data_IF_401458050429
#
_entry.id   IF_401458050429
#
_cell.length_a   1.000
_cell.length_b   1.000
_cell.length_c   1.000
_cell.angle_alpha   90.00
_cell.angle_beta   90.00
_cell.angle_gamma   90.00
#
_symmetry.space_group_name_H-M   'P 1'
#
loop_
_entity.id
_entity.type
_entity.pdbx_description
1 polymer ?
#
# COMPACT_ATOMS: atom_id res chain seq x y z
N UNK A 1 -3.10 -14.76 3.54
CA UNK A 1 -3.06 -14.81 2.05
C UNK A 1 -2.61 -14.15 0.95
N UNK A 2 -1.60 -14.38 -0.10
CA UNK A 2 -1.15 -13.58 -0.96
C UNK A 2 -2.11 -13.37 -1.61
N UNK A 3 -2.46 -11.64 -1.85
CA UNK A 3 -2.89 -10.81 -2.69
C UNK A 3 -2.99 -11.92 -4.23
N UNK A 4 -4.24 -12.22 -5.17
CA UNK A 4 -4.41 -12.78 -6.53
C UNK A 4 -3.81 -11.77 -7.44
N UNK A 5 -3.33 -11.22 -7.26
CA UNK A 5 -2.59 -9.87 -8.52
C UNK A 5 -1.75 -10.52 -8.83
N UNK A 6 -1.46 -10.83 -10.26
CA UNK A 6 -0.52 -11.13 -11.09
C UNK A 6 1.09 -9.61 -11.39
N UNK A 7 1.87 -10.34 -11.05
CA UNK A 7 2.66 -8.99 -10.97
C UNK A 7 3.86 -9.66 -11.94
N UNK A 8 4.19 -9.14 -13.00
CA UNK A 8 5.38 -9.10 -13.44
C UNK A 8 6.43 -7.51 -13.17
N UNK A 9 7.65 -8.19 -13.03
CA UNK A 9 8.90 -7.37 -12.81
C UNK A 9 9.87 -7.44 -13.72
N UNK A 10 10.39 -6.22 -14.80
CA UNK A 10 11.41 -6.28 -15.59
C UNK A 10 12.06 -5.63 -15.54
N UNK A 11 13.27 -5.93 -15.44
CA UNK A 11 14.71 -5.28 -15.27
C UNK A 11 15.82 -5.82 -15.71
N UNK A 12 17.11 -5.43 -16.55
CA UNK A 12 17.97 -6.18 -16.51
C UNK A 12 19.07 -6.06 -15.78
N UNK A 13 19.24 -5.50 -14.51
CA UNK A 13 20.01 -5.80 -13.52
C UNK A 13 19.50 -7.14 -12.26
N UNK A 14 19.97 -7.86 -12.61
CA UNK A 14 19.55 -8.73 -11.49
C UNK A 14 19.25 -9.07 -10.08
N UNK A 15 19.91 -7.80 -9.73
CA UNK A 15 20.13 -7.71 -7.81
C UNK A 15 18.52 -6.74 -7.83
N UNK A 16 18.26 -5.83 -8.62
CA UNK A 16 17.22 -4.91 -8.76
C UNK A 16 15.86 -6.31 -8.54
N UNK A 17 16.03 -7.39 -9.57
CA UNK A 17 14.98 -8.15 -9.64
C UNK A 17 14.55 -9.07 -8.40
N UNK A 18 15.99 -9.61 -7.96
CA UNK A 18 15.63 -9.90 -6.66
C UNK A 18 15.33 -9.28 -5.86
N UNK A 19 15.49 -8.34 -5.13
CA UNK A 19 15.09 -7.26 -4.65
C UNK A 19 13.73 -7.20 -4.25
N UNK A 20 13.02 -6.59 -5.85
CA UNK A 20 11.29 -6.37 -5.67
C UNK A 20 10.82 -8.16 -5.61
N UNK A 21 11.20 -8.16 -6.16
CA UNK A 21 11.22 -9.84 -6.28
C UNK A 21 10.67 -10.12 -4.64
N UNK A 22 11.70 -10.03 -3.97
CA UNK A 22 11.51 -10.88 -2.51
C UNK A 22 10.70 -9.38 -1.42
N UNK A 23 10.59 -8.23 -1.81
CA UNK A 23 9.61 -6.90 -1.19
C UNK A 23 8.51 -7.37 -1.41
N UNK A 24 7.55 -7.62 -2.91
CA UNK A 24 6.84 -7.62 -3.38
C UNK A 24 6.10 -9.47 -3.30
N UNK A 25 6.65 -10.32 -3.10
CA UNK A 25 6.14 -11.47 -3.39
C UNK A 25 5.09 -12.03 -1.70
N UNK A 26 5.17 -11.13 -1.03
CA UNK A 26 4.26 -11.37 0.36
C UNK A 26 2.82 -10.57 -0.28
N UNK A 27 2.96 -9.57 -1.08
CA UNK A 27 2.18 -8.86 -1.77
C UNK A 27 1.37 -9.46 -3.28
N UNK A 28 1.79 -9.42 -3.83
CA UNK A 28 1.48 -10.37 -4.94
C UNK A 28 2.11 -11.93 -5.24
N UNK A 29 1.24 -12.37 -6.74
CA UNK A 29 2.13 -12.97 -7.83
C UNK A 29 3.25 -12.84 -8.59
N UNK A 30 4.59 -12.87 -8.35
CA UNK A 30 5.81 -12.00 -8.56
C UNK A 30 6.08 -12.74 -9.65
N UNK A 31 6.13 -13.02 -10.37
CA UNK A 31 6.95 -13.20 -12.17
C UNK A 31 8.17 -11.73 -12.03
N UNK A 32 9.16 -12.34 -12.21
CA UNK A 32 10.36 -11.34 -13.00
C UNK A 32 10.93 -12.15 -14.57
N UNK A 33 11.63 -10.98 -15.21
CA UNK A 33 12.14 -11.09 -16.52
C UNK A 33 13.10 -9.99 -16.55
N UNK A 34 14.51 -10.62 -17.07
CA UNK A 34 16.01 -9.52 -17.29
C UNK A 34 15.61 -9.29 -18.66
N UNK A 35 14.88 -9.19 -18.95
CA UNK A 35 14.87 -8.62 -20.80
C UNK A 35 13.52 -8.59 -21.20
N UNK A 36 13.48 -7.77 -22.04
CA UNK A 36 11.84 -7.28 -22.90
C UNK A 36 11.54 -8.73 -23.43
N UNK A 37 12.66 -10.07 -23.97
CA UNK A 37 12.01 -11.14 -24.49
C UNK A 37 11.98 -12.20 -23.87
N UNK A 38 12.27 -12.31 -22.56
CA UNK A 38 11.39 -13.23 -21.80
C UNK A 38 10.35 -12.46 -21.01
N UNK A 39 10.61 -11.17 -20.84
CA UNK A 39 9.28 -10.46 -20.61
C UNK A 39 7.95 -10.65 -21.52
N UNK A 40 8.24 -10.73 -22.99
CA UNK A 40 7.13 -10.73 -23.86
C UNK A 40 6.45 -12.11 -23.60
N UNK A 41 7.57 -13.04 -23.19
CA UNK A 41 7.19 -14.87 -23.26
C UNK A 41 6.12 -15.40 -21.93
N UNK A 42 6.82 -14.82 -20.80
CA UNK A 42 6.00 -14.87 -19.48
C UNK A 42 5.00 -14.19 -20.04
N UNK A 43 4.60 -13.26 -20.09
CA UNK A 43 2.76 -12.18 -20.58
C UNK A 43 2.38 -12.62 -21.30
N UNK A 44 2.84 -13.66 -22.33
CA UNK A 44 1.53 -14.09 -22.98
C UNK A 44 1.25 -15.11 -22.63
N UNK A 45 2.50 -16.54 -21.89
CA UNK A 45 2.50 -17.40 -21.13
C UNK A 45 1.19 -17.65 -19.92
N UNK A 46 1.43 -16.23 -19.07
CA UNK A 46 0.48 -15.92 -18.27
C UNK A 46 0.27 -14.59 -17.94
N UNK A 47 -0.43 -13.39 -18.56
CA UNK A 47 -0.83 -12.36 -18.27
C UNK A 47 -0.84 -11.83 -17.27
N UNK A 48 0.10 -10.29 -17.20
CA UNK A 48 0.24 -9.96 -15.89
C UNK A 48 -1.07 -8.79 -15.41
N UNK A 49 -1.40 -8.25 -14.53
CA UNK A 49 -2.35 -7.60 -14.44
C UNK A 49 -1.48 -6.52 -13.86
N UNK A 50 -0.45 -6.40 -13.22
CA UNK A 50 0.41 -5.57 -13.29
C UNK A 50 1.92 -5.73 -13.79
N UNK A 51 2.19 -4.77 -14.45
CA UNK A 51 3.79 -4.53 -15.53
C UNK A 51 4.61 -3.37 -14.55
N UNK A 52 5.17 -3.56 -14.11
CA UNK A 52 6.61 -2.93 -13.58
C UNK A 52 7.96 -3.37 -14.32
N UNK A 53 8.43 -2.03 -14.64
CA UNK A 53 9.60 -2.61 -16.09
C UNK A 53 10.53 -1.18 -15.93
N UNK A 54 11.73 -1.49 -15.87
CA UNK A 54 12.61 -0.43 -16.30
C UNK A 54 12.48 0.23 -17.46
N UNK A 55 12.83 0.90 -17.70
CA UNK A 55 12.28 2.47 -19.18
C UNK A 55 13.60 1.74 -20.01
N UNK A 56 15.20 1.47 -19.24
CA UNK A 56 16.32 1.81 -20.35
C UNK A 56 16.84 0.09 -20.05
N UNK A 57 16.58 -0.53 -20.94
CA UNK A 57 16.81 -1.76 -21.01
C UNK A 57 17.57 -2.01 -22.48
N UNK A 58 18.50 -3.30 -22.70
CA UNK A 58 19.09 -3.03 -23.91
C UNK A 58 18.05 -3.92 -24.87
N UNK A 59 18.13 -3.51 -25.99
CA UNK A 59 17.71 -3.98 -27.19
C UNK A 59 15.86 -2.89 -27.60
N UNK A 60 15.24 -3.48 -26.71
CA UNK A 60 13.95 -3.09 -26.38
C UNK A 60 13.54 -2.27 -25.21
N UNK A 61 13.37 -1.18 -25.15
CA UNK A 61 12.96 -0.09 -23.76
C UNK A 61 11.47 -0.54 -23.39
N UNK A 62 11.70 -0.14 -22.15
CA UNK A 62 10.64 -0.20 -21.11
C UNK A 62 8.65 0.15 -21.95
N UNK A 63 9.02 1.52 -22.66
CA UNK A 63 8.00 1.94 -23.72
C UNK A 63 7.61 0.74 -24.28
N UNK A 64 8.35 0.86 -25.35
CA UNK A 64 8.83 -0.38 -26.58
C UNK A 64 7.94 -1.88 -26.26
N UNK A 65 8.01 -2.53 -25.10
CA UNK A 65 7.67 -3.74 -24.42
C UNK A 65 6.02 -3.47 -24.21
N UNK A 66 5.79 -2.20 -23.46
CA UNK A 66 4.63 -1.66 -22.81
C UNK A 66 3.70 -1.50 -24.01
N UNK A 67 4.30 -1.35 -25.58
CA UNK A 67 3.03 -0.81 -26.49
C UNK A 67 3.16 -2.60 -27.29
N UNK A 68 4.17 -2.87 -27.32
CA UNK A 68 4.24 -4.29 -27.99
C UNK A 68 3.42 -5.27 -26.96
N UNK A 69 3.04 -5.08 -25.93
CA UNK A 69 2.06 -5.98 -25.19
C UNK A 69 0.79 -5.58 -25.07
N UNK A 70 0.57 -4.36 -24.83
CA UNK A 70 -0.89 -3.52 -25.50
C UNK A 70 -1.43 -3.40 -26.82
N UNK A 71 -0.50 -4.13 -27.90
CA UNK A 71 -1.26 -4.11 -28.92
C UNK A 71 -1.81 -5.43 -29.40
N UNK A 72 -1.51 -6.68 -28.16
CA UNK A 72 -2.33 -7.67 -28.57
C UNK A 72 -3.60 -8.14 -27.77
N UNK A 73 -4.51 -8.39 -27.91
CA UNK A 73 -6.05 -8.31 -27.02
C UNK A 73 -5.84 -9.04 -25.90
N UNK A 74 -4.84 -10.48 -25.57
CA UNK A 74 -4.75 -11.47 -24.93
C UNK A 74 -3.55 -10.87 -23.42
N UNK A 75 -3.20 -9.25 -24.19
CA UNK A 75 -2.15 -9.31 -22.90
C UNK A 75 -2.51 -7.80 -22.98
N UNK A 76 -3.50 -6.80 -23.18
CA UNK A 76 -3.73 -5.80 -23.17
C UNK A 76 -4.33 -4.68 -21.89
N UNK A 77 -4.69 -5.63 -20.87
CA UNK A 77 -5.52 -5.29 -19.73
C UNK A 77 -3.86 -5.25 -18.51
N UNK A 78 -3.32 -4.72 -18.56
CA UNK A 78 -2.63 -3.92 -17.27
C UNK A 78 -2.53 -2.58 -17.08
N UNK A 79 -2.41 -2.76 -15.89
CA UNK A 79 -1.55 -1.13 -15.32
C UNK A 79 0.17 -1.55 -15.24
N UNK A 80 0.86 -0.41 -15.53
CA UNK A 80 1.85 -0.21 -16.00
C UNK A 80 2.47 0.64 -14.96
N UNK A 81 3.66 0.50 -14.42
CA UNK A 81 4.80 1.36 -13.38
C UNK A 81 5.84 1.21 -14.42
N UNK A 82 6.55 2.21 -14.96
CA UNK A 82 7.76 2.51 -15.68
C UNK A 82 8.87 3.04 -14.37
N UNK A 83 9.89 1.94 -14.17
CA UNK A 83 11.05 2.64 -13.17
C UNK A 83 12.34 3.70 -14.18
N UNK A 84 12.55 4.78 -14.07
CA UNK A 84 12.98 5.41 -15.07
C UNK A 84 13.84 6.97 -14.35
N UNK A 85 14.77 7.48 -15.05
CA UNK A 85 15.39 8.26 -14.44
C UNK A 85 14.50 9.79 -14.80
N UNK A 86 14.99 11.03 -13.98
CA UNK A 86 14.33 12.07 -13.70
C UNK A 86 14.47 12.71 -14.86
N UNK A 87 15.18 12.51 -15.96
CA UNK A 87 15.95 13.11 -17.07
C UNK A 87 14.67 12.26 -18.02
N UNK A 88 14.41 10.98 -18.20
CA UNK A 88 13.64 10.23 -18.99
C UNK A 88 12.31 11.00 -19.02
N UNK A 89 11.88 10.81 -17.11
CA UNK A 89 10.51 11.35 -17.20
C UNK A 89 10.14 12.42 -18.07
N UNK A 90 11.43 13.19 -17.57
CA UNK A 90 10.95 15.06 -17.57
C UNK A 90 10.89 14.63 -19.22
N UNK A 91 11.95 14.46 -20.58
CA UNK A 91 12.68 14.41 -22.01
C UNK A 91 11.66 14.04 -22.79
N UNK A 92 11.51 11.99 -22.37
CA UNK A 92 10.86 11.13 -23.26
C UNK A 92 9.40 10.80 -22.73
N UNK A 93 9.10 11.02 -21.28
CA UNK A 93 7.80 10.50 -21.14
C UNK A 93 6.59 10.82 -21.05
N UNK A 94 5.95 11.10 -21.63
CA UNK A 94 4.74 11.98 -21.96
C UNK A 94 3.35 11.65 -21.28
N UNK A 95 2.76 12.46 -20.63
CA UNK A 95 1.68 11.40 -20.26
C UNK A 95 0.54 10.64 -21.21
N UNK A 96 0.75 10.68 -22.14
CA UNK A 96 0.21 9.90 -23.32
C UNK A 96 1.00 8.56 -23.48
N UNK A 97 2.25 8.49 -23.04
CA UNK A 97 3.09 6.81 -23.05
C UNK A 97 1.98 6.02 -22.27
N UNK A 98 1.46 5.84 -21.78
CA UNK A 98 0.38 4.51 -21.31
C UNK A 98 0.91 3.78 -20.40
N UNK A 99 2.06 4.81 -19.70
CA UNK A 99 1.85 4.14 -17.59
C UNK A 99 1.00 4.39 -16.99
N UNK A 100 0.69 4.10 -16.06
CA UNK A 100 -0.28 4.11 -15.25
C UNK A 100 0.35 5.06 -13.82
N UNK A 101 1.95 4.78 -13.54
CA UNK A 101 3.08 5.63 -12.42
C UNK A 101 4.26 5.11 -13.26
N UNK A 102 4.54 6.47 -12.90
CA UNK A 102 6.41 6.43 -12.79
C UNK A 102 7.17 5.94 -11.40
N UNK A 103 8.08 5.04 -11.21
CA UNK A 103 9.24 5.29 -10.14
C UNK A 103 10.43 5.77 -10.55
N UNK A 104 10.74 7.20 -10.25
CA UNK A 104 11.85 7.68 -10.43
C UNK A 104 13.13 6.86 -9.58
N UNK A 105 14.09 6.71 -11.05
CA UNK A 105 15.46 6.43 -10.12
C UNK A 105 16.59 7.46 -10.16
N UNK A 106 16.93 7.57 -9.00
CA UNK A 106 17.39 5.99 -7.60
C UNK A 106 15.82 6.22 -6.59
N UNK A 107 15.78 4.85 -6.48
CA UNK A 107 14.76 4.97 -5.59
C UNK A 107 15.18 4.01 -3.73
N UNK A 108 14.60 4.45 -2.91
CA UNK A 108 14.76 3.43 -2.05
C UNK A 108 13.28 2.21 -1.99
N UNK A 109 14.19 1.04 -1.63
CA UNK A 109 13.08 -0.18 -1.83
C UNK A 109 11.72 0.24 -1.23
N UNK A 110 11.56 0.40 0.21
CA UNK A 110 10.81 0.34 1.12
C UNK A 110 9.41 1.83 0.32
N UNK A 111 9.81 2.84 -0.16
CA UNK A 111 9.34 3.28 -0.88
C UNK A 111 8.48 2.90 -2.31
N UNK A 112 9.61 2.41 -3.47
CA UNK A 112 9.17 1.67 -4.41
C UNK A 112 7.71 0.96 -4.05
N UNK A 113 8.12 -0.57 -3.37
CA UNK A 113 7.57 -1.53 -2.24
C UNK A 113 5.75 -0.76 -2.66
N UNK A 114 5.90 0.76 -1.41
CA UNK A 114 4.86 1.54 -0.99
C UNK A 114 3.93 1.59 -2.30
N UNK A 115 4.64 2.26 -3.14
CA UNK A 115 3.79 2.61 -4.23
C UNK A 115 3.47 1.38 -5.01
N UNK A 116 4.48 0.36 -5.24
CA UNK A 116 3.27 -0.48 -5.67
C UNK A 116 2.53 -1.75 -5.46
N UNK A 117 2.64 -1.27 -4.00
CA UNK A 117 1.45 -2.20 -3.05
C UNK A 117 0.27 -1.07 -3.23
N UNK A 118 0.22 0.41 -3.54
CA UNK A 118 -0.93 0.97 -3.62
C UNK A 118 -1.49 0.41 -4.97
N UNK A 119 -1.23 0.32 -6.06
CA UNK A 119 -1.41 -0.57 -7.37
C UNK A 119 -1.65 -1.95 -7.57
N UNK A 120 -1.35 -2.41 -6.61
CA UNK A 120 -1.55 -3.80 -6.17
C UNK A 120 -3.12 -3.71 -5.29
N UNK A 121 -3.07 -2.78 -4.53
CA UNK A 121 -4.89 -3.14 -4.16
C UNK A 121 -5.93 -2.15 -4.70
N UNK A 122 -5.52 -1.24 -5.36
CA UNK A 122 -6.09 -0.85 -6.54
C UNK A 122 -7.02 -1.98 -7.51
N UNK A 123 -6.00 -2.75 -7.82
CA UNK A 123 -6.30 -3.69 -8.78
C UNK A 123 -7.31 -4.59 -8.66
N UNK A 124 -6.48 -5.05 -7.11
CA UNK A 124 -7.44 -6.33 -6.65
C UNK A 124 -9.11 -6.02 -5.76
N UNK A 125 -8.98 -4.53 -5.47
CA UNK A 125 -10.08 -4.00 -5.38
C UNK A 125 -11.40 -4.06 -6.92
N UNK A 126 -11.03 -3.85 -8.04
CA UNK A 126 -11.31 -2.97 -9.22
C UNK A 126 -11.67 -4.96 -9.35
N UNK A 127 -10.78 -6.08 -9.05
CA UNK A 127 -11.25 -7.39 -9.60
C UNK A 127 -12.36 -7.54 -8.77
N UNK A 128 -12.67 -7.46 -7.18
CA UNK A 128 -13.67 -7.66 -6.40
C UNK A 128 -14.56 -6.72 -6.75
N UNK A 129 -14.81 -5.84 -7.24
CA UNK A 129 -15.81 -4.99 -7.87
C UNK A 129 -16.42 -5.74 -8.92
N UNK A 130 -15.52 -6.51 -10.30
CA UNK A 130 -15.88 -6.88 -11.52
C UNK A 130 -16.70 -8.45 -11.20
N UNK A 131 -16.23 -9.41 -9.80
CA UNK A 131 -16.72 -10.30 -9.47
C UNK A 131 -17.23 -10.30 -8.41
N UNK A 132 -18.03 -8.80 -8.39
CA UNK A 132 -19.54 -8.39 -7.08
C UNK A 132 -20.13 -9.73 -7.50
N UNK A 133 -21.35 -10.31 -6.50
CA UNK A 133 -22.36 -11.00 -6.43
C UNK A 133 -23.36 -10.14 -7.07
N UNK A 134 -24.81 -10.52 -7.41
CA UNK A 134 -25.42 -10.36 -8.29
C UNK A 134 -26.33 -8.51 -7.82
N UNK A 135 -25.79 -8.61 -6.56
CA UNK A 135 -26.14 -7.37 -5.37
C UNK A 135 -25.68 -6.25 -5.68
N UNK A 136 -24.61 -6.52 -6.08
CA UNK A 136 -23.41 -4.95 -6.78
C UNK A 136 -22.41 -4.85 -5.50
N UNK A 137 -22.79 -5.89 -4.06
CA UNK A 137 -21.86 -5.31 -2.97
C UNK A 137 -20.39 -6.23 -3.45
N UNK A 138 -19.12 -5.39 -2.96
CA UNK A 138 -18.17 -6.06 -2.95
C UNK A 138 -17.89 -6.18 -0.87
N UNK A 139 -17.18 -7.39 -0.87
CA UNK A 139 -17.39 -8.12 0.79
C UNK A 139 -15.89 -8.44 0.98
N UNK A 140 -15.32 -8.03 2.21
CA UNK A 140 -14.24 -8.15 2.39
C UNK A 140 -13.15 -8.40 3.96
N UNK A 141 -12.07 -8.29 4.62
CA UNK A 141 -11.45 -8.31 5.31
C UNK A 141 -10.98 -7.33 5.51
N UNK A 142 -10.70 -6.67 6.49
CA UNK A 142 -9.85 -5.29 7.12
C UNK A 142 -8.73 -5.80 7.53
N UNK A 143 -8.25 -7.29 7.91
CA UNK A 143 -6.87 -7.91 8.18
C UNK A 143 -5.77 -8.30 6.32
N UNK A 144 -6.76 -8.21 5.52
CA UNK A 144 -5.86 -8.25 4.27
C UNK A 144 -5.85 -6.64 3.37
N UNK A 145 -6.89 -5.68 3.42
CA UNK A 145 -6.66 -4.61 3.70
C UNK A 145 -7.23 -3.77 4.57
N UNK A 146 -6.21 -2.79 5.07
CA UNK A 146 -6.66 -2.11 5.98
C UNK A 146 -7.58 -0.64 5.47
N UNK A 147 -8.01 -0.05 6.72
CA UNK A 147 -9.02 0.91 6.29
C UNK A 147 -8.35 2.23 5.42
N UNK A 148 -7.30 2.39 5.96
CA UNK A 148 -6.42 3.73 5.28
C UNK A 148 -5.92 3.18 3.48
N UNK A 149 -5.46 2.00 3.20
CA UNK A 149 -5.45 1.77 2.03
C UNK A 149 -6.99 1.35 1.29
N UNK A 150 -7.87 0.87 1.89
CA UNK A 150 -8.95 0.75 1.18
C UNK A 150 -9.17 2.26 0.82
N UNK A 151 -9.19 3.29 1.78
CA UNK A 151 -10.24 4.82 1.40
C UNK A 151 -9.01 5.34 0.27
N UNK A 152 -7.65 4.61 0.18
CA UNK A 152 -6.57 5.14 -0.47
C UNK A 152 -6.67 4.79 -1.81
N UNK A 153 -7.24 3.51 -2.04
CA UNK A 153 -7.89 2.89 -3.13
C UNK A 153 -9.35 3.58 -4.33
N UNK A 154 -10.39 3.58 -3.13
CA UNK A 154 -11.40 4.12 -3.35
C UNK A 154 -11.16 5.75 -4.13
N UNK A 155 -10.31 6.59 -3.76
CA UNK A 155 -9.60 7.92 -4.12
C UNK A 155 -9.14 7.98 -5.21
N UNK A 156 -8.00 7.26 -5.07
CA UNK A 156 -7.41 6.93 -6.47
C UNK A 156 -8.28 6.61 -7.39
N UNK A 157 -9.03 5.51 -7.55
CA UNK A 157 -9.60 5.18 -8.49
C UNK A 157 -11.15 6.13 -8.88
N UNK A 158 -11.33 6.81 -7.94
CA UNK A 158 -12.12 8.13 -8.12
C UNK A 158 -13.62 7.08 -7.72
N UNK A 159 -13.66 6.26 -7.63
CA UNK A 159 -15.14 5.36 -6.76
C UNK A 159 -16.09 6.46 -5.93
N UNK A 160 -17.03 6.00 -6.64
CA UNK A 160 -18.72 6.27 -5.99
C UNK A 160 -19.11 5.19 -5.24
N UNK A 161 -19.55 5.33 -4.11
CA UNK A 161 -20.00 3.89 -2.85
C UNK A 161 -19.90 4.47 -1.51
N UNK A 162 -20.68 3.21 -0.82
CA UNK A 162 -21.00 3.23 0.34
C UNK A 162 -20.18 2.67 0.99
N UNK A 163 -19.06 2.96 1.68
CA UNK A 163 -18.31 1.81 2.58
C UNK A 163 -18.85 1.45 3.72
N UNK A 164 -19.00 0.59 4.24
CA UNK A 164 -19.68 -0.28 5.64
C UNK A 164 -18.81 -0.79 6.50
N UNK A 165 -18.24 -0.46 7.18
CA UNK A 165 -17.02 -0.67 8.07
C UNK A 165 -17.88 -1.70 9.07
N UNK A 166 -17.23 -2.92 9.80
CA UNK A 166 -18.02 -3.66 10.55
C UNK A 166 -16.71 -3.96 11.44
N UNK A 167 -16.34 -4.06 12.75
CA UNK A 167 -15.92 -4.78 13.97
C UNK A 167 -16.27 -4.41 15.10
N UNK A 168 -15.86 -5.78 15.68
CA UNK A 168 -16.69 -6.01 17.14
C UNK A 168 -18.18 -5.85 17.30
N UNK A 169 -18.91 -5.83 16.53
CA UNK A 169 -20.79 -5.82 16.77
C UNK A 169 -20.45 -3.99 16.58
N UNK A 170 -19.81 -3.30 16.54
CA UNK A 170 -19.49 -1.57 16.49
C UNK A 170 -19.84 -1.54 14.21
N UNK A 171 -20.28 -0.72 14.16
CA UNK A 171 -20.51 -0.26 12.56
C UNK A 171 -20.53 1.10 11.98
N UNK A 172 -19.07 1.74 10.93
CA UNK A 172 -19.32 2.98 10.32
C UNK A 172 -19.93 2.48 9.33
N UNK A 173 -19.99 3.62 8.82
CA UNK A 173 -20.71 3.83 7.45
C UNK A 173 -20.02 4.92 6.89
N UNK A 174 -19.12 5.18 5.23
CA UNK A 174 -18.49 6.50 5.21
C UNK A 174 -18.99 6.23 3.46
N UNK A 175 -19.43 7.68 2.93
CA UNK A 175 -19.70 7.77 1.86
C UNK A 175 -18.75 8.49 0.70
N UNK A 176 -18.63 7.71 -0.36
CA UNK A 176 -17.72 8.27 -1.43
C UNK A 176 -18.35 8.95 -2.67
N UNK A 177 -18.01 10.23 -2.84
CA UNK A 177 -18.02 10.62 -4.53
C UNK A 177 -17.31 11.18 -5.03
N UNK A 178 -17.00 10.47 -6.35
CA UNK A 178 -15.63 10.73 -7.22
C UNK A 178 -14.43 10.40 -6.16
N UNK A 179 -14.28 9.50 -4.90
CA UNK A 179 -13.30 9.32 -4.28
C UNK A 179 -13.06 10.00 -3.39
N UNK A 180 -14.10 11.11 -3.16
CA UNK A 180 -14.35 12.04 -1.93
C UNK A 180 -14.74 11.47 -1.23
N UNK A 181 -14.22 11.46 0.11
CA UNK A 181 -15.76 11.16 1.40
C UNK A 181 -16.22 12.44 1.84
N UNK A 182 -17.96 12.53 1.62
CA UNK A 182 -18.73 13.20 1.63
C UNK A 182 -19.71 13.02 3.02
N UNK A 183 -19.91 12.27 3.55
CA UNK A 183 -20.40 11.78 4.82
C UNK A 183 -20.15 10.26 5.62
N UNK A 184 -19.71 10.51 6.73
CA UNK A 184 -19.78 9.19 7.68
C UNK A 184 -20.68 9.64 8.60
N UNK A 185 -21.12 8.14 9.95
CA UNK A 185 -21.29 8.24 10.65
C UNK A 185 -20.77 6.98 11.57
N UNK A 186 -20.72 7.12 12.67
CA UNK A 186 -20.14 5.29 13.84
C UNK A 186 -20.81 6.44 15.15
N UNK A 187 -22.31 5.31 14.89
CA UNK A 187 -22.83 5.52 16.66
C UNK A 187 -23.29 6.93 16.43
N UNK A 188 -23.03 8.10 17.35
CA UNK A 188 -23.28 9.71 17.24
C UNK A 188 -22.63 9.90 16.94
N UNK A 189 -20.92 9.66 16.24
CA UNK A 189 -20.34 10.31 15.41
C UNK A 189 -20.72 10.66 14.01
N UNK A 190 -20.31 11.71 13.28
CA UNK A 190 -20.87 12.48 12.08
C UNK A 190 -19.53 12.73 11.55
N UNK A 191 -19.25 12.94 10.01
CA UNK A 191 -18.28 13.47 9.52
C UNK A 191 -16.90 12.74 9.59
N UNK A 192 -15.84 14.03 9.79
CA UNK A 192 -14.52 14.02 9.65
C UNK A 192 -13.79 12.84 10.87
N UNK A 193 -14.75 13.17 12.09
CA UNK A 193 -14.80 11.99 13.56
C UNK A 193 -15.12 11.26 13.16
N UNK A 194 -16.23 10.43 13.06
CA UNK A 194 -16.61 9.40 12.75
C UNK A 194 -15.56 8.10 11.97
N UNK A 195 -14.74 8.93 10.66
CA UNK A 195 -13.49 8.65 10.14
C UNK A 195 -12.25 8.66 10.62
N UNK A 196 -12.10 9.42 11.67
CA UNK A 196 -10.91 8.93 12.73
C UNK A 196 -11.35 8.59 13.35
N UNK A 197 -12.37 7.50 14.04
CA UNK A 197 -12.76 6.66 15.05
C UNK A 197 -12.51 5.00 13.89
N UNK A 198 -12.30 4.94 12.53
CA UNK A 198 -12.17 3.89 12.13
C UNK A 198 -10.87 3.78 11.94
N UNK A 199 -10.16 4.68 11.53
CA UNK A 199 -8.74 4.70 11.35
C UNK A 199 -7.91 3.89 11.89
N UNK A 200 -8.03 3.60 13.52
CA UNK A 200 -7.60 2.66 14.28
C UNK A 200 -8.00 1.53 14.10
N UNK A 201 -9.05 0.65 13.08
CA UNK A 201 -9.00 -0.53 12.96
C UNK A 201 -8.07 -0.98 12.72
N UNK A 202 -7.80 -2.32 13.15
CA UNK A 202 -7.02 -3.41 12.44
C UNK A 202 -7.53 -4.66 12.05
N UNK A 203 -8.75 -5.08 12.86
CA UNK A 203 -9.24 -6.09 12.04
C UNK A 203 -11.10 -5.76 12.03
N UNK A 204 -11.84 -6.77 11.38
CA UNK A 204 -13.09 -6.60 10.86
C UNK A 204 -13.18 -6.99 9.84
N UNK A 205 -14.54 -6.57 9.08
CA UNK A 205 -14.81 -6.48 7.84
C UNK A 205 -15.45 -5.36 6.94
N UNK A 206 -15.38 -5.61 5.21
CA UNK A 206 -15.86 -3.75 4.80
C UNK A 206 -17.26 -4.75 4.32
N UNK A 207 -17.97 -3.54 3.60
CA UNK A 207 -18.62 -3.78 2.43
C UNK A 207 -18.27 -2.64 1.59
N UNK A 208 -18.80 -2.55 0.13
CA UNK A 208 -18.65 -1.34 -0.40
C UNK A 208 -19.29 -1.72 -1.80
N UNK A 209 -20.92 -0.95 -1.64
CA UNK A 209 -21.83 -1.12 -2.44
C UNK A 209 -21.99 0.14 -3.14
N UNK A 210 -21.66 0.11 -4.51
CA UNK A 210 -21.38 1.12 -5.41
C UNK A 210 -22.70 1.59 -6.51
N UNK A 211 -23.93 1.11 -5.76
CA UNK A 211 -25.06 1.71 -5.75
C UNK A 211 -25.66 2.29 -5.02
N UNK A 212 -24.97 2.36 -3.43
CA UNK A 212 -25.33 3.16 -2.38
C UNK A 212 -24.94 5.27 -2.52
N UNK A 213 -26.00 5.52 -2.84
CA UNK A 213 -25.77 7.01 -2.56
C UNK A 213 -26.07 7.99 -1.44
N UNK A 214 -25.10 9.52 -0.85
CA UNK A 214 -25.67 10.41 -0.06
C UNK A 214 -26.29 11.52 -0.98
N UNK A 215 -26.90 12.45 -0.37
CA UNK A 215 -26.71 13.80 -0.85
C UNK A 215 -26.14 14.78 0.39
N UNK A 216 -26.01 13.74 1.45
CA UNK A 216 -25.63 14.51 2.95
C UNK A 216 -23.77 15.24 2.32
N UNK A 217 -23.46 15.97 3.17
CA UNK A 217 -21.89 16.60 3.06
C UNK A 217 -21.82 16.63 4.71
N UNK A 218 -20.98 16.47 4.82
CA UNK A 218 -20.67 16.44 6.75
C UNK A 218 -19.09 16.38 6.83
N UNK A 219 -18.54 15.79 6.25
CA UNK A 219 -17.03 16.31 6.02
C UNK A 219 -16.55 17.58 5.77
N UNK A 220 -15.28 17.96 6.32
CA UNK A 220 -14.64 18.98 6.09
C UNK A 220 -13.56 18.95 5.38
N UNK A 221 -12.87 17.82 5.88
CA UNK A 221 -11.60 17.68 5.06
C UNK A 221 -11.77 16.89 3.40
N UNK A 222 -11.09 16.90 2.85
CA UNK A 222 -10.93 15.72 1.61
C UNK A 222 -10.37 13.87 2.15
N UNK A 223 -10.45 13.49 1.11
CA UNK A 223 -9.94 12.46 1.58
C UNK A 223 -8.32 12.05 2.28
N UNK A 224 -7.59 12.96 1.40
CA UNK A 224 -6.43 12.55 1.64
C UNK A 224 -5.93 13.68 2.97
N UNK A 225 -6.89 14.67 3.50
CA UNK A 225 -7.06 15.41 4.48
C UNK A 225 -6.97 14.56 5.74
N UNK A 226 -8.36 13.53 5.54
CA UNK A 226 -8.64 12.80 6.41
C UNK A 226 -7.61 12.04 6.56
N UNK A 227 -7.16 11.16 6.04
CA UNK A 227 -6.08 10.30 6.44
C UNK A 227 -4.73 10.95 6.91
N UNK A 228 -4.49 12.05 6.54
CA UNK A 228 -3.33 12.61 6.89
C UNK A 228 -3.91 13.11 8.28
N UNK A 229 -4.24 13.54 8.62
CA UNK A 229 -4.97 13.96 10.03
C UNK A 229 -5.17 13.20 11.02
N UNK A 230 -5.95 11.90 10.52
CA UNK A 230 -5.95 10.67 11.14
C UNK A 230 -5.02 10.19 11.81
N UNK A 231 -3.87 10.17 10.87
CA UNK A 231 -2.60 9.47 11.12
C UNK A 231 -1.52 9.64 11.67
N UNK A 232 -1.44 11.41 11.90
CA UNK A 232 -1.31 12.35 12.58
C UNK A 232 -2.24 12.19 14.24
N UNK A 233 -3.01 11.65 14.69
CA UNK A 233 -3.85 11.52 15.91
C UNK A 233 -3.37 10.08 16.08
N UNK A 234 -3.22 9.19 15.37
CA UNK A 234 -2.39 7.98 15.88
C UNK A 234 -1.31 7.76 16.23
N UNK A 235 -0.25 8.54 15.81
CA UNK A 235 1.13 9.02 16.23
C UNK A 235 0.71 9.59 17.64
N UNK A 236 0.15 10.54 17.93
CA UNK A 236 0.26 11.17 18.97
C UNK A 236 -0.61 10.54 20.72
N UNK A 237 -1.68 9.45 19.85
CA UNK A 237 -2.24 8.40 20.76
C UNK A 237 -0.89 7.43 21.42
N UNK A 238 -0.15 7.40 20.61
CA UNK A 238 0.79 6.25 20.88
C UNK A 238 1.55 6.59 21.64
N UNK A 239 2.20 8.19 21.60
CA UNK A 239 3.07 8.87 22.67
C UNK A 239 2.56 9.02 23.68
N UNK A 240 1.39 9.31 23.51
CA UNK A 240 0.97 9.90 25.35
C UNK A 240 0.30 8.24 26.05
N UNK A 241 0.21 7.13 25.07
CA UNK A 241 0.15 5.64 25.86
C UNK A 241 1.29 5.26 26.07
N UNK A 242 2.38 6.01 26.02
CA UNK A 242 3.32 5.10 26.16
C UNK A 242 4.25 5.83 27.73
N UNK A 243 3.68 6.96 28.19
CA UNK A 243 4.06 7.77 29.05
C UNK A 243 4.00 6.97 30.28
N UNK A 244 2.15 6.50 30.26
CA UNK A 244 2.23 5.73 31.79
C UNK A 244 2.44 4.61 32.12
N UNK A 245 3.26 3.81 31.12
CA UNK A 245 4.16 2.60 31.75
C UNK A 245 5.12 2.84 32.28
N UNK A 246 5.91 3.75 31.69
CA UNK A 246 7.28 4.04 32.16
C UNK A 246 7.52 4.94 33.38
N UNK A 247 6.16 6.03 34.22
CA UNK A 247 6.42 6.28 35.19
C UNK A 247 6.23 5.15 36.50
N UNK A 248 4.90 4.63 36.28
CA UNK A 248 4.57 3.47 37.22
C UNK A 248 5.80 2.24 37.63
N UNK A 249 6.69 2.12 36.86
CA UNK A 249 8.15 0.85 37.47
C UNK A 249 9.38 2.32 37.73
N UNK A 250 9.17 3.56 37.82
CA UNK A 250 10.23 4.20 38.54
C UNK A 250 10.06 4.35 40.23
N UNK A 251 8.56 4.43 40.25
CA UNK A 251 8.29 4.16 41.96
C UNK A 251 8.20 2.89 42.37
N UNK A 252 8.11 1.86 41.99
CA UNK A 252 8.35 0.56 42.62
C UNK A 252 9.81 0.50 43.28
N UNK A 253 11.06 1.10 42.47
CA UNK A 253 12.56 0.75 42.85
C UNK A 253 12.70 1.77 43.62
N UNK A 254 12.49 2.49 44.33
CA UNK A 254 13.06 3.60 45.36
C UNK A 254 12.88 3.05 46.69
N UNK A 255 12.44 2.06 46.99
CA UNK A 255 12.27 1.25 48.43
C UNK A 255 13.20 -0.01 48.70
N UNK A 256 14.04 -0.07 48.47
CA UNK A 256 15.05 -1.37 48.63
C UNK A 256 16.17 -1.34 48.04
N UNK A 257 17.01 -0.47 48.84
CA UNK A 257 18.24 -0.49 48.89
C UNK A 257 19.40 0.14 50.41
N UNK A 258 19.88 -0.90 50.88
CA UNK A 258 21.14 -0.42 51.26
C UNK A 258 22.45 -1.50 51.06
N UNK A 259 23.73 -1.33 51.35
CA UNK A 259 24.82 -1.79 50.68
C UNK A 259 25.57 -3.03 51.14
N UNK A 260 26.10 -3.56 49.85
CA UNK A 260 27.26 -4.07 50.12
C UNK A 260 28.71 -4.67 48.98
N UNK A 261 29.62 -4.19 48.90
CA UNK A 261 30.52 -4.41 48.31
C UNK A 261 30.63 -4.85 47.60
N UNK A 262 31.94 -4.73 46.29
CA UNK A 262 32.90 -5.24 45.45
C UNK A 262 33.27 -6.66 44.70
N UNK A 263 33.42 -6.82 43.62
CA UNK A 263 34.37 -7.25 42.88
C UNK A 263 34.27 -7.47 41.35
N UNK A 264 34.91 -6.60 40.39
CA UNK A 264 34.96 -6.85 39.05
C UNK A 264 36.24 -7.97 39.27
N UNK A 265 36.84 -8.52 37.64
CA UNK A 265 36.04 -8.49 36.12
C UNK A 265 36.20 -10.04 35.30
N UNK A 266 36.26 -9.90 34.53
CA UNK A 266 35.96 -9.54 32.68
C UNK A 266 34.74 -10.50 32.14
N UNK A 267 34.40 -10.93 30.91
CA UNK A 267 34.27 -11.40 30.05
C UNK A 267 33.18 -11.09 28.96
N UNK A 268 33.68 -10.79 27.91
CA UNK A 268 32.87 -10.31 26.41
C UNK A 268 31.90 -10.89 26.22
N UNK A 269 30.89 -10.04 25.43
CA UNK A 269 29.82 -9.22 24.92
C UNK A 269 28.49 -10.52 23.92
N UNK A 270 27.79 -10.20 24.55
CA UNK A 270 26.34 -10.76 23.63
C UNK A 270 25.69 -9.80 22.99
N UNK A 271 25.67 -10.03 21.28
CA UNK A 271 25.16 -8.95 20.57
C UNK A 271 24.00 -9.12 20.89
N UNK A 272 23.16 -8.33 20.72
CA UNK A 272 21.46 -8.25 20.41
C UNK A 272 21.64 -7.78 19.21
N UNK A 273 20.87 -8.46 18.77
CA UNK A 273 20.44 -8.10 16.83
C UNK A 273 19.13 -7.10 17.02
N UNK A 274 19.51 -6.15 16.76
CA UNK A 274 18.32 -5.12 16.32
C UNK A 274 18.55 -5.54 14.85
N UNK A 275 17.46 -6.29 14.80
CA UNK A 275 17.35 -6.07 13.29
C UNK A 275 16.68 -4.39 12.34
N UNK A 276 17.80 -3.73 12.17
CA UNK A 276 17.55 -3.03 11.61
C UNK A 276 17.37 -2.81 9.90
N UNK A 277 16.27 -3.04 9.63
CA UNK A 277 15.86 -2.69 8.41
C UNK A 277 16.21 -1.47 7.25
N UNK A 278 17.57 -2.15 7.01
CA UNK A 278 18.46 -1.28 5.62
C UNK A 278 17.75 -0.76 4.64
N UNK A 279 17.35 0.59 4.72
CA UNK A 279 16.85 1.24 3.53
C UNK A 279 17.88 1.19 2.55
N UNK A 280 17.54 0.09 1.89
CA UNK A 280 18.31 -0.10 0.66
C UNK A 280 17.85 0.89 -0.76
N UNK A 281 18.92 1.86 -0.84
CA UNK A 281 18.61 2.44 -2.17
C UNK A 281 19.31 1.62 -3.88
N UNK A 282 18.23 1.62 -4.51
CA UNK A 282 18.36 1.45 -5.50
C UNK A 282 18.46 2.15 -6.92
N UNK A 283 19.76 1.95 -8.12
CA UNK A 283 20.40 3.07 -8.68
C UNK A 283 20.60 1.94 -9.95
N UNK A 284 20.57 2.19 -10.93
CA UNK A 284 21.26 1.14 -12.23
C UNK A 284 21.66 2.21 -13.34
#
# INVERSE_FOLDING_TARGET
MANDVKLLVVDDNPMVLGMLQHALAPLAQVAVANDSADALLKAVDNPPELLVCDYRMPGMDGRQLVEKLKSRPATANFSTVLMASKADIAERLSPADAADDYLEKPFYLKDATRRIKRMIDRISLEKMAKTAPSDGVVRGSLAQMNVIDLMQSLEMGRKSCKLTLTNEGETCEVFFVGGQVKHSTYGELVGDQAVFKVLRWTGGTFELDFEGKTDKETTQLNTQGLLMEGLRLLDESQRDGGGEAEAGAAEAAATAAAPATQTAPPGAPARGRHEEEEDVLLDN
#
